data_IF_198904006200
#
_entry.id   IF_198904006200
#
_cell.length_a   1.000
_cell.length_b   1.000
_cell.length_c   1.000
_cell.angle_alpha   90.00
_cell.angle_beta   90.00
_cell.angle_gamma   90.00
#
_symmetry.space_group_name_H-M   'P 1'
#
loop_
_entity.id
_entity.type
_entity.pdbx_description
1 polymer ?
#
# COMPACT_ATOMS: atom_id res chain seq x y z
N UNK A 1 -28.67 -9.21 29.11
CA UNK A 1 -29.83 -8.67 27.37
C UNK A 1 -30.77 -9.56 26.79
N UNK A 2 -32.18 -9.56 27.55
CA UNK A 2 -32.90 -10.64 27.31
C UNK A 2 -33.95 -10.33 25.80
N UNK A 3 -33.25 -11.30 24.99
CA UNK A 3 -34.30 -11.63 23.91
C UNK A 3 -34.64 -10.57 22.84
N UNK A 4 -34.00 -9.81 22.83
CA UNK A 4 -34.08 -8.61 21.46
C UNK A 4 -33.16 -9.05 20.63
N UNK A 5 -34.01 -9.01 19.21
CA UNK A 5 -32.62 -9.14 17.77
C UNK A 5 -32.33 -8.05 17.82
N UNK A 6 -31.18 -7.87 17.73
CA UNK A 6 -30.19 -6.67 17.50
C UNK A 6 -30.45 -6.46 15.76
N UNK A 7 -30.24 -5.35 15.74
CA UNK A 7 -30.78 -4.87 14.37
C UNK A 7 -29.11 -3.91 13.51
N UNK A 8 -28.73 -4.48 13.06
CA UNK A 8 -26.95 -4.02 12.02
C UNK A 8 -27.45 -3.41 10.85
N UNK A 9 -27.10 -2.16 11.04
CA UNK A 9 -27.63 -1.28 9.58
C UNK A 9 -26.20 -1.32 8.75
N UNK A 10 -26.13 -1.42 7.16
CA UNK A 10 -24.84 -1.22 6.52
C UNK A 10 -25.02 0.24 5.73
N UNK A 11 -24.37 1.04 5.48
CA UNK A 11 -24.79 1.97 5.08
C UNK A 11 -23.82 1.88 3.94
N UNK A 12 -24.16 2.07 2.61
CA UNK A 12 -23.49 1.25 1.47
C UNK A 12 -23.76 2.56 0.37
N UNK A 13 -23.01 2.85 -0.43
CA UNK A 13 -23.73 3.58 -2.05
C UNK A 13 -23.66 2.50 -3.30
N UNK A 14 -23.29 1.58 -2.96
CA UNK A 14 -22.83 -0.11 -3.72
C UNK A 14 -23.79 -0.77 -2.91
N UNK A 15 -25.41 -0.21 -3.06
CA UNK A 15 -26.19 -1.52 -2.39
C UNK A 15 -25.99 -2.99 -3.04
N UNK A 16 -26.18 -2.94 -4.44
CA UNK A 16 -26.11 -3.89 -5.08
C UNK A 16 -24.81 -4.65 -5.18
N UNK A 17 -23.75 -4.75 -4.56
CA UNK A 17 -22.63 -5.29 -4.74
C UNK A 17 -22.28 -6.48 -4.13
N UNK A 18 -21.59 -7.53 -4.72
CA UNK A 18 -21.92 -8.93 -4.33
C UNK A 18 -21.71 -9.17 -3.11
N UNK A 19 -20.90 -8.51 -2.80
CA UNK A 19 -20.23 -8.60 -0.92
C UNK A 19 -21.45 -8.34 0.03
N UNK A 20 -21.99 -7.07 -0.27
CA UNK A 20 -23.31 -6.85 0.75
C UNK A 20 -24.12 -7.81 0.66
N UNK A 21 -24.43 -8.51 -0.69
CA UNK A 21 -25.51 -9.66 -0.62
C UNK A 21 -25.06 -10.47 0.70
N UNK A 22 -23.87 -10.76 0.12
CA UNK A 22 -23.04 -12.31 1.02
C UNK A 22 -23.02 -11.65 2.34
N UNK A 23 -22.55 -11.06 2.98
CA UNK A 23 -22.86 -10.09 4.28
C UNK A 23 -24.22 -10.32 4.55
N UNK A 24 -25.12 -10.35 4.27
CA UNK A 24 -26.78 -9.96 4.32
C UNK A 24 -27.11 -11.23 4.53
N UNK A 25 -27.00 -12.78 3.56
CA UNK A 25 -27.09 -13.95 3.87
C UNK A 25 -26.45 -14.59 4.54
N UNK A 26 -25.02 -13.92 5.26
CA UNK A 26 -24.15 -14.84 5.96
C UNK A 26 -23.67 -15.66 5.38
N UNK A 27 -23.29 -15.58 4.19
CA UNK A 27 -22.24 -16.59 2.72
C UNK A 27 -20.74 -16.13 3.50
N UNK A 28 -20.44 -16.66 4.37
CA UNK A 28 -18.85 -16.33 4.67
C UNK A 28 -18.02 -17.37 4.17
N UNK A 29 -18.17 -18.57 3.38
CA UNK A 29 -17.74 -19.16 2.90
C UNK A 29 -17.30 -19.20 1.35
N UNK A 30 -18.86 -18.59 0.63
CA UNK A 30 -18.65 -17.96 -0.62
C UNK A 30 -17.68 -16.53 -0.40
N UNK A 31 -18.07 -16.02 0.45
CA UNK A 31 -17.12 -14.69 0.33
C UNK A 31 -15.29 -15.43 0.47
N UNK A 32 -15.36 -16.01 1.65
CA UNK A 32 -14.24 -16.44 2.00
C UNK A 32 -13.04 -16.77 0.27
N UNK A 33 -13.76 -17.61 -0.19
CA UNK A 33 -13.12 -18.27 -1.46
C UNK A 33 -13.06 -17.41 -2.61
N UNK A 34 -14.28 -16.97 -2.48
CA UNK A 34 -14.04 -15.26 -3.96
C UNK A 34 -12.60 -14.76 -3.52
N UNK A 35 -12.53 -14.13 -2.90
CA UNK A 35 -11.42 -13.45 -2.04
C UNK A 35 -10.32 -13.59 -2.45
N UNK A 36 -10.12 -14.70 -1.44
CA UNK A 36 -9.23 -15.74 -1.38
C UNK A 36 -8.34 -15.77 -3.02
N UNK A 37 -9.39 -16.29 -3.75
CA UNK A 37 -9.43 -16.56 -5.42
C UNK A 37 -8.55 -15.36 -5.96
N UNK A 38 -9.26 -14.11 -5.73
CA UNK A 38 -9.02 -12.61 -5.88
C UNK A 38 -7.13 -12.26 -5.64
N UNK A 39 -7.31 -12.83 -4.13
CA UNK A 39 -5.90 -12.04 -3.79
C UNK A 39 -4.87 -13.14 -4.20
N UNK A 40 -5.00 -14.26 -4.33
CA UNK A 40 -4.27 -15.11 -5.05
C UNK A 40 -4.08 -14.55 -6.60
N UNK A 41 -4.73 -14.25 -7.53
CA UNK A 41 -4.42 -13.70 -8.98
C UNK A 41 -3.84 -12.97 -8.91
N UNK A 42 -4.13 -11.81 -8.15
CA UNK A 42 -3.41 -10.42 -8.43
C UNK A 42 -2.55 -10.17 -7.21
N UNK A 43 -1.94 -11.02 -6.26
CA UNK A 43 -0.71 -11.20 -5.68
C UNK A 43 -0.80 -10.51 -4.61
N UNK A 44 -1.81 -10.51 -3.91
CA UNK A 44 -2.23 -9.63 -2.78
C UNK A 44 -1.80 -10.55 -1.40
N UNK A 45 -1.92 -9.64 -0.39
CA UNK A 45 -1.77 -10.73 0.72
C UNK A 45 -2.67 -11.65 1.27
N UNK A 46 -2.52 -12.49 1.58
CA UNK A 46 -1.56 -12.98 2.40
C UNK A 46 -0.46 -14.23 1.01
N UNK A 47 -0.45 -13.75 -0.16
CA UNK A 47 0.16 -14.65 -0.81
C UNK A 47 1.32 -13.89 -1.01
N UNK A 48 1.32 -12.51 -0.43
CA UNK A 48 2.79 -12.00 -1.22
C UNK A 48 3.20 -11.33 0.43
N UNK A 49 4.15 -10.66 0.56
CA UNK A 49 3.95 -9.36 1.64
C UNK A 49 4.33 -8.11 0.72
N UNK A 50 3.56 -7.05 1.37
CA UNK A 50 3.72 -5.30 1.17
C UNK A 50 4.63 -4.94 1.79
N UNK A 51 5.38 -4.13 1.36
CA UNK A 51 6.17 -3.36 0.96
C UNK A 51 5.81 -1.51 0.82
N UNK A 52 5.63 -0.59 1.84
CA UNK A 52 4.66 0.42 2.03
C UNK A 52 5.84 1.67 1.93
N UNK A 53 5.72 2.58 1.26
CA UNK A 53 6.82 3.70 1.53
C UNK A 53 6.30 5.22 1.10
N UNK A 54 6.09 5.74 2.38
CA UNK A 54 5.66 6.79 2.21
C UNK A 54 6.28 7.96 2.01
N UNK A 55 6.42 8.47 1.25
CA UNK A 55 7.43 10.14 1.08
C UNK A 55 6.75 11.22 1.40
N UNK A 56 7.28 12.24 1.90
CA UNK A 56 6.64 13.55 2.73
C UNK A 56 7.61 15.13 2.40
N UNK A 57 6.92 15.66 2.13
CA UNK A 57 7.27 17.16 2.33
C UNK A 57 6.87 18.19 2.08
N UNK A 58 7.36 19.54 2.21
CA UNK A 58 6.55 20.93 2.50
C UNK A 58 6.22 21.30 1.13
N UNK A 59 7.27 21.15 -0.16
CA UNK A 59 7.33 21.38 -1.37
C UNK A 59 6.59 19.99 -1.86
N UNK A 60 5.51 20.50 -3.41
CA UNK A 60 4.79 19.52 -3.55
C UNK A 60 5.90 19.02 -5.38
N UNK A 61 6.82 19.99 -5.43
CA UNK A 61 8.23 19.70 -6.45
C UNK A 61 8.58 18.81 -5.94
N UNK A 62 9.51 18.79 -4.83
CA UNK A 62 10.58 18.13 -4.34
C UNK A 62 10.10 16.47 -3.83
N UNK A 63 8.27 16.29 -3.51
CA UNK A 63 7.69 15.39 -2.71
C UNK A 63 7.71 14.50 -4.14
N UNK A 64 7.24 15.16 -5.84
CA UNK A 64 7.00 14.15 -6.67
C UNK A 64 8.27 13.88 -7.66
N UNK A 65 9.37 14.95 -7.41
CA UNK A 65 10.55 14.19 -8.05
C UNK A 65 11.30 13.54 -7.01
N UNK A 66 11.16 13.79 -5.89
CA UNK A 66 12.26 12.54 -4.84
C UNK A 66 11.42 10.98 -5.35
N UNK A 67 10.17 11.24 -5.34
CA UNK A 67 9.40 9.87 -5.28
C UNK A 67 9.80 9.34 -7.09
N UNK A 68 9.63 9.92 -7.66
CA UNK A 68 10.30 9.66 -9.48
C UNK A 68 11.05 8.99 -9.01
N UNK A 69 12.19 9.70 -8.74
CA UNK A 69 13.58 9.13 -8.03
C UNK A 69 13.48 7.87 -7.94
N UNK A 70 13.20 7.80 -6.62
CA UNK A 70 13.40 6.74 -5.93
C UNK A 70 12.30 5.49 -6.55
N UNK A 71 11.35 5.77 -7.19
CA UNK A 71 10.71 4.63 -7.96
C UNK A 71 11.50 4.15 -8.88
N UNK A 72 12.45 5.09 -9.77
CA UNK A 72 13.39 5.12 -11.16
C UNK A 72 14.36 3.76 -10.62
N UNK A 73 14.82 4.36 -9.50
CA UNK A 73 15.93 3.20 -8.95
C UNK A 73 15.42 2.11 -8.52
N UNK A 74 14.78 1.69 -7.88
CA UNK A 74 13.55 0.72 -7.40
C UNK A 74 13.22 0.01 -8.77
N UNK A 75 13.14 0.53 -9.74
CA UNK A 75 12.03 -0.35 -10.80
C UNK A 75 13.49 -0.87 -11.69
N UNK A 76 14.68 -0.10 -11.90
CA UNK A 76 15.98 -0.58 -12.51
C UNK A 76 15.67 -2.18 -11.81
N UNK A 77 15.50 -2.38 -10.54
CA UNK A 77 15.80 -3.91 -9.94
C UNK A 77 14.75 -5.14 -9.96
N UNK A 78 13.77 -4.22 -9.25
CA UNK A 78 12.08 -4.90 -9.27
C UNK A 78 10.98 -4.81 -10.06
N UNK A 79 11.42 -4.20 -11.10
CA UNK A 79 10.66 -3.90 -12.21
C UNK A 79 8.42 -4.02 -12.15
N UNK A 80 8.44 -5.50 -12.21
CA UNK A 80 6.90 -5.85 -12.15
C UNK A 80 6.35 -5.57 -10.79
N UNK A 81 7.12 -5.15 -9.77
CA UNK A 81 6.70 -5.82 -8.25
C UNK A 81 6.30 -3.88 -7.93
N UNK A 82 6.62 -3.40 -8.23
CA UNK A 82 6.52 -1.85 -7.88
C UNK A 82 5.01 -1.20 -8.40
N UNK A 83 4.57 -0.37 -7.62
CA UNK A 83 3.83 0.36 -7.71
C UNK A 83 3.67 2.04 -7.24
N UNK A 84 3.72 3.04 -7.95
CA UNK A 84 3.60 3.96 -7.98
C UNK A 84 4.56 4.78 -8.28
N UNK A 85 5.05 6.36 -8.18
CA UNK A 85 4.34 7.16 -7.19
C UNK A 85 2.82 7.53 -7.38
N UNK A 86 2.40 6.71 -6.61
CA UNK A 86 0.66 7.34 -6.76
C UNK A 86 0.19 7.96 -5.72
N UNK A 87 -0.94 8.96 -5.38
CA UNK A 87 -1.25 10.01 -4.88
C UNK A 87 -2.21 9.73 -3.85
N UNK A 88 -2.33 9.45 -2.74
CA UNK A 88 -3.16 8.89 -1.47
C UNK A 88 -4.72 9.62 -1.81
N UNK A 89 -5.29 8.88 -1.33
CA UNK A 89 -6.71 9.56 -0.84
C UNK A 89 -6.68 10.94 -0.08
N UNK A 90 -5.45 10.92 0.89
CA UNK A 90 -5.59 12.18 1.78
C UNK A 90 -3.91 12.55 1.14
N UNK A 91 -4.19 13.33 0.15
CA UNK A 91 -2.69 13.66 -0.89
C UNK A 91 -1.95 14.79 0.01
N UNK A 92 -2.52 15.52 1.34
CA UNK A 92 -1.90 16.24 2.19
C UNK A 92 -2.16 16.11 3.46
N UNK A 93 -0.99 15.95 4.61
CA UNK A 93 -1.70 16.47 6.24
C UNK A 93 -0.55 17.19 6.79
N UNK A 94 -0.50 17.39 7.59
CA UNK A 94 -0.05 18.93 8.48
C UNK A 94 1.34 19.57 7.88
N UNK A 95 0.36 20.18 6.72
CA UNK A 95 1.09 21.27 5.35
C UNK A 95 2.17 20.44 5.06
N UNK A 96 2.32 18.75 4.71
CA UNK A 96 3.15 17.87 3.66
C UNK A 96 2.33 17.18 3.03
N UNK A 97 3.17 17.41 1.56
CA UNK A 97 2.24 16.14 0.11
C UNK A 97 3.05 14.86 -0.01
N UNK A 98 1.70 13.91 0.07
CA UNK A 98 2.56 13.04 0.13
C UNK A 98 2.52 12.23 -1.01
N UNK A 99 3.40 11.42 -1.31
CA UNK A 99 3.33 9.98 -1.90
C UNK A 99 3.55 9.18 -1.84
N UNK A 100 3.29 7.73 -2.32
CA UNK A 100 3.03 6.52 -2.16
C UNK A 100 3.46 5.56 -3.06
N UNK A 101 4.74 4.59 -2.55
CA UNK A 101 5.14 3.26 -3.31
C UNK A 101 4.85 2.53 -2.64
N UNK A 102 4.25 1.53 -3.82
CA UNK A 102 3.65 0.00 -2.74
C UNK A 102 4.82 -0.73 -3.84
N UNK A 103 5.57 -2.21 -3.17
CA UNK A 103 6.21 -3.13 -3.76
C UNK A 103 5.88 -4.17 -2.90
N UNK A 104 5.18 -5.44 -4.01
CA UNK A 104 5.11 -6.47 -4.11
C UNK A 104 6.21 -7.44 -4.01
N UNK A 105 6.36 -8.52 -2.67
CA UNK A 105 7.79 -9.28 -2.50
C UNK A 105 6.99 -10.83 -2.11
N UNK A 106 8.16 -11.72 -2.75
CA UNK A 106 7.61 -12.90 -2.00
C UNK A 106 7.55 -13.20 -0.27
N UNK A 107 7.04 -13.96 -0.05
CA UNK A 107 6.88 -14.48 1.64
C UNK A 107 8.43 -14.76 2.00
N UNK A 108 9.01 -14.89 1.43
CA UNK A 108 10.84 -15.69 1.76
C UNK A 108 11.50 -14.66 2.26
N UNK A 109 11.99 -15.06 3.32
CA UNK A 109 12.60 -13.95 4.50
C UNK A 109 13.94 -13.21 3.72
N UNK A 110 14.67 -14.23 3.07
CA UNK A 110 15.81 -13.49 2.26
C UNK A 110 15.29 -12.45 1.24
N UNK A 111 14.25 -12.83 0.33
CA UNK A 111 14.04 -11.95 -0.45
C UNK A 111 13.77 -10.55 0.05
N UNK A 112 12.33 -10.34 0.94
CA UNK A 112 12.30 -9.45 1.65
C UNK A 112 13.49 -8.86 2.30
N UNK A 113 14.28 -9.43 3.63
CA UNK A 113 15.63 -8.96 3.63
C UNK A 113 16.51 -8.29 2.29
N UNK A 114 16.50 -8.95 1.53
CA UNK A 114 17.43 -7.91 -0.12
C UNK A 114 16.44 -7.02 -0.15
N UNK A 115 15.66 -6.97 -0.41
CA UNK A 115 14.78 -5.66 -0.89
C UNK A 115 14.46 -4.80 0.31
N UNK A 116 14.14 -5.18 1.35
CA UNK A 116 14.45 -3.57 2.54
C UNK A 116 16.05 -3.30 2.44
N UNK A 117 17.36 -3.91 2.38
CA UNK A 117 18.61 -3.34 2.31
C UNK A 117 18.50 -2.64 1.39
N UNK A 118 18.22 -3.00 -0.12
CA UNK A 118 17.89 -2.01 -1.72
C UNK A 118 17.30 -1.18 -1.16
N UNK A 119 16.62 -0.74 -0.38
CA UNK A 119 15.47 0.38 -0.15
C UNK A 119 16.03 1.60 0.75
N UNK A 120 16.63 0.58 2.04
CA UNK A 120 17.50 1.71 2.79
C UNK A 120 18.29 2.51 1.96
N UNK A 121 19.08 1.66 0.86
CA UNK A 121 20.26 2.28 -0.09
C UNK A 121 20.06 3.51 -0.82
N UNK A 122 18.52 2.83 -1.47
CA UNK A 122 18.07 3.83 -2.51
C UNK A 122 17.06 5.42 -1.57
N UNK A 123 17.02 5.18 -0.21
CA UNK A 123 16.56 6.15 0.43
C UNK A 123 17.37 6.79 0.87
N UNK A 124 18.90 6.27 1.26
CA UNK A 124 19.69 7.30 1.23
C UNK A 124 20.42 7.88 0.10
N UNK A 125 20.82 7.23 -1.08
CA UNK A 125 20.46 8.40 -1.96
C UNK A 125 19.89 9.19 -2.84
N UNK A 126 18.38 8.59 -2.42
CA UNK A 126 17.34 9.91 -2.71
C UNK A 126 17.64 11.19 -1.58
N UNK A 127 18.29 11.25 -0.14
CA UNK A 127 18.17 12.34 0.38
C UNK A 127 19.58 13.02 0.39
N UNK A 128 20.26 12.54 -0.49
CA UNK A 128 21.74 12.84 -0.64
C UNK A 128 21.73 13.88 -2.20
N UNK A 129 20.23 13.66 -2.88
CA UNK A 129 20.36 14.51 -3.54
C UNK A 129 19.73 16.07 -3.43
N UNK A 130 20.56 16.88 -3.90
CA UNK A 130 20.83 18.63 -3.36
C UNK A 130 19.16 18.89 -3.48
N UNK A 131 18.54 19.49 -2.36
CA UNK A 131 17.59 19.87 -1.84
C UNK A 131 16.50 18.58 -1.34
N UNK A 132 17.22 17.59 -1.05
CA UNK A 132 15.81 16.79 -0.72
C UNK A 132 16.27 15.73 0.82
N UNK A 133 17.57 16.43 1.26
CA UNK A 133 17.81 15.63 2.49
C UNK A 133 16.74 16.23 3.56
N UNK A 134 15.41 16.92 3.73
CA UNK A 134 14.31 16.78 4.46
C UNK A 134 13.32 15.98 3.81
N UNK A 135 13.27 15.57 3.02
CA UNK A 135 12.14 14.52 2.44
C UNK A 135 12.01 13.48 3.50
N UNK A 136 11.17 13.45 4.15
CA UNK A 136 11.12 12.06 5.14
C UNK A 136 10.11 10.99 4.21
N UNK A 137 10.61 9.98 4.63
CA UNK A 137 10.41 8.77 3.94
C UNK A 137 10.44 7.71 5.35
N UNK A 138 9.16 7.04 4.91
CA UNK A 138 8.74 6.39 6.18
C UNK A 138 8.64 4.77 4.93
N UNK A 139 9.50 3.38 5.92
CA UNK A 139 8.82 2.18 5.14
C UNK A 139 8.02 1.37 6.51
N UNK A 140 7.10 0.65 5.73
CA UNK A 140 6.09 0.21 6.31
C UNK A 140 5.99 -1.29 5.64
N UNK A 141 5.81 -2.52 6.70
CA UNK A 141 5.59 -3.72 6.18
C UNK A 141 4.76 -4.50 6.38
N UNK A 142 4.11 -4.61 5.24
CA UNK A 142 2.44 -5.51 5.69
C UNK A 142 1.12 -4.37 7.01
N UNK A 143 1.33 -3.30 6.30
CA UNK A 143 0.38 -2.18 7.08
C UNK A 143 -0.77 -2.37 6.93
#
# INVERSE_FOLDING_TARGET
>A
RKNEQGKVILQTFHTGHPLIKRIITYDYEGFFLTETEERKKFFYPPFCKMIYINIRHKDFKVTEQSAKFLVGKLTEKYSNRIRGPVEPGIPRVRNQFIREIWIKSERKPEVVKAIKTDIIQFVALTQQQKGWSNVRITIDVDP
#
